data_IF_069059514336
#
_entry.id   IF_069059514336
#
_cell.length_a   1.000
_cell.length_b   1.000
_cell.length_c   1.000
_cell.angle_alpha   90.00
_cell.angle_beta   90.00
_cell.angle_gamma   90.00
#
_symmetry.space_group_name_H-M   'P 1'
#
loop_
_entity.id
_entity.type
_entity.pdbx_description
1 polymer ?
#
# COMPACT_ATOMS: atom_id res chain seq x y z
N UNK A 1 -11.71 -16.26 7.04
CA UNK A 1 -10.47 -15.10 5.93
C UNK A 1 -9.12 -15.11 7.28
N UNK A 2 -8.35 -15.19 6.83
CA UNK A 2 -6.69 -14.83 7.58
C UNK A 2 -7.16 -13.16 7.52
N UNK A 3 -6.72 -12.59 9.46
CA UNK A 3 -6.69 -11.69 9.15
C UNK A 3 -5.54 -11.23 8.51
N UNK A 4 -5.14 -9.85 7.55
CA UNK A 4 -3.97 -9.12 6.91
C UNK A 4 -3.62 -8.71 8.32
N UNK A 5 -1.78 -8.80 8.25
CA UNK A 5 -1.19 -7.96 8.91
C UNK A 5 -0.99 -6.92 8.26
N UNK A 6 -0.26 -5.65 8.91
CA UNK A 6 -0.05 -4.13 8.66
C UNK A 6 0.47 -4.44 7.78
N UNK A 7 2.03 -4.74 7.64
CA UNK A 7 2.50 -4.80 6.00
C UNK A 7 1.95 -5.65 5.25
N UNK A 8 1.23 -6.42 4.78
CA UNK A 8 0.04 -7.07 3.69
C UNK A 8 -0.73 -6.13 3.24
N UNK A 9 -1.20 -4.92 4.23
CA UNK A 9 -2.19 -3.81 3.63
C UNK A 9 -0.92 -2.94 3.25
N UNK A 10 0.08 -2.53 3.43
CA UNK A 10 0.81 -1.65 2.67
C UNK A 10 1.15 -1.86 1.67
N UNK A 11 1.60 -3.30 1.35
CA UNK A 11 1.90 -3.91 0.42
C UNK A 11 0.95 -3.50 -0.67
N UNK A 12 -0.41 -4.21 0.45
CA UNK A 12 -1.08 -4.05 -1.34
C UNK A 12 -1.84 -2.38 -1.45
N UNK A 13 -2.20 -1.49 -0.73
CA UNK A 13 -1.80 0.34 -0.91
C UNK A 13 -0.82 0.29 -2.08
N UNK A 14 0.60 0.13 -1.87
CA UNK A 14 1.58 0.54 -2.44
C UNK A 14 1.86 -0.13 -4.11
N UNK A 15 0.84 -1.57 -4.06
CA UNK A 15 0.70 -2.11 -5.41
C UNK A 15 -0.40 -1.40 -5.96
N UNK A 16 -1.46 -0.77 -5.70
CA UNK A 16 -2.42 -0.39 -6.52
C UNK A 16 -1.94 1.01 -7.05
N UNK A 17 -0.83 1.97 -5.75
CA UNK A 17 -0.26 3.34 -6.68
C UNK A 17 0.86 2.96 -8.02
N UNK A 18 1.74 1.71 -7.54
CA UNK A 18 2.34 1.44 -8.46
C UNK A 18 1.89 1.09 -9.44
N UNK A 19 0.80 1.17 -10.58
CA UNK A 19 0.30 1.11 -11.92
C UNK A 19 0.27 2.15 -12.33
N UNK A 20 1.48 3.05 -12.34
CA UNK A 20 1.68 3.88 -13.22
C UNK A 20 0.64 5.03 -13.92
N UNK A 21 -0.39 4.79 -13.11
CA UNK A 21 -1.37 5.76 -13.06
C UNK A 21 -1.88 6.26 -11.54
N UNK A 22 -2.14 7.84 -11.50
CA UNK A 22 -2.66 8.16 -10.22
C UNK A 22 -4.34 7.58 -9.53
N UNK A 23 -4.43 7.47 -8.73
CA UNK A 23 -5.66 7.00 -7.84
C UNK A 23 -6.13 7.96 -7.46
N UNK A 24 -7.53 7.66 -6.66
CA UNK A 24 -8.22 8.54 -6.09
C UNK A 24 -8.32 7.51 -4.88
N UNK A 25 -8.27 8.38 -3.60
CA UNK A 25 -8.32 7.36 -2.32
C UNK A 25 -9.34 6.26 -1.85
N UNK A 26 -10.77 6.87 -2.83
CA UNK A 26 -11.54 5.70 -2.31
C UNK A 26 -11.28 4.57 -3.10
N UNK A 27 -10.80 4.92 -4.22
CA UNK A 27 -10.48 3.52 -5.27
C UNK A 27 -9.55 2.40 -4.94
N UNK A 28 -8.59 3.44 -4.02
CA UNK A 28 -7.27 2.63 -3.28
C UNK A 28 -8.12 1.46 -2.21
N UNK A 29 -8.47 2.13 -1.79
CA UNK A 29 -9.64 1.80 -0.30
C UNK A 29 -10.30 0.26 -0.84
N UNK A 30 -11.44 0.72 -2.03
CA UNK A 30 -12.03 -0.17 -2.72
C UNK A 30 -10.89 -1.49 -3.16
N UNK A 31 -10.19 -1.28 -3.48
CA UNK A 31 -8.92 -2.01 -4.09
C UNK A 31 -8.17 -2.79 -3.01
N UNK A 32 -8.22 -2.68 -1.43
CA UNK A 32 -7.66 -2.73 -0.60
C UNK A 32 -8.99 -3.40 0.41
N UNK A 33 -10.12 -3.85 -0.17
CA UNK A 33 -10.99 -4.47 0.52
C UNK A 33 -11.05 -4.18 1.74
N UNK A 34 -11.24 -2.58 2.50
CA UNK A 34 -11.27 -1.97 3.55
C UNK A 34 -12.79 -1.29 4.38
N UNK A 35 -12.97 -1.22 5.13
CA UNK A 35 -13.79 -0.15 5.70
C UNK A 35 -12.90 1.63 5.87
N UNK A 36 -13.75 2.09 5.77
CA UNK A 36 -12.79 3.81 5.32
C UNK A 36 -12.11 3.83 6.93
N UNK A 37 -12.43 3.34 8.21
CA UNK A 37 -11.74 4.06 9.35
C UNK A 37 -10.15 3.41 9.30
N UNK A 38 -10.39 1.77 9.71
CA UNK A 38 -8.76 1.30 9.39
C UNK A 38 -8.06 1.32 8.30
N UNK A 39 -8.79 1.92 6.80
CA UNK A 39 -7.61 1.83 6.18
C UNK A 39 -7.27 3.24 6.29
N UNK A 40 -8.23 4.65 6.64
CA UNK A 40 -7.37 6.49 7.19
C UNK A 40 -6.06 6.10 7.94
N UNK A 41 -6.23 5.33 8.49
CA UNK A 41 -4.92 5.04 9.71
C UNK A 41 -3.88 4.51 8.75
N UNK A 42 -3.90 3.70 8.34
CA UNK A 42 -2.75 2.63 7.43
C UNK A 42 -2.09 3.84 6.00
N UNK A 43 -3.24 4.42 5.48
CA UNK A 43 -3.28 5.14 4.56
C UNK A 43 -2.40 6.71 5.21
N UNK A 44 -3.07 7.27 5.89
CA UNK A 44 -2.36 8.30 7.13
C UNK A 44 -1.02 7.84 7.38
N UNK A 45 -0.50 7.09 7.85
CA UNK A 45 0.81 6.36 7.86
C UNK A 45 1.70 6.76 6.84
N UNK A 46 1.06 6.32 5.56
CA UNK A 46 2.31 5.91 4.64
C UNK A 46 2.01 7.85 4.18
N UNK A 47 0.99 8.82 3.95
CA UNK A 47 0.93 9.86 3.91
C UNK A 47 2.50 10.57 4.48
N UNK A 48 2.00 10.58 5.81
CA UNK A 48 2.63 11.16 7.27
C UNK A 48 4.46 10.89 6.70
N UNK A 49 4.89 9.76 6.28
CA UNK A 49 6.11 9.23 6.47
C UNK A 49 6.26 9.39 5.00
N UNK A 50 5.99 10.46 3.59
CA UNK A 50 5.86 10.69 2.54
C UNK A 50 6.46 9.37 1.76
N UNK A 51 5.89 8.12 1.58
CA UNK A 51 5.73 7.06 1.04
C UNK A 51 5.01 7.36 0.15
N UNK A 52 3.79 7.64 0.26
CA UNK A 52 2.65 8.67 -0.79
C UNK A 52 2.58 9.97 -0.58
N UNK A 53 2.00 10.63 -2.08
CA UNK A 53 1.85 11.82 -1.88
C UNK A 53 0.54 11.84 -2.56
N UNK A 54 -0.20 13.19 -2.15
CA UNK A 54 -1.65 13.90 -2.99
C UNK A 54 -0.50 14.77 -3.53
N UNK A 55 -1.54 14.53 -5.02
CA UNK A 55 -1.80 15.80 -6.45
C UNK A 55 -2.62 15.78 -6.94
N UNK A 56 -3.60 17.09 -7.24
CA UNK A 56 -4.80 17.09 -7.93
C UNK A 56 -5.81 16.65 -7.23
N UNK A 57 -5.95 16.00 -6.14
CA UNK A 57 -6.94 15.10 -5.43
C UNK A 57 -6.77 13.45 -5.70
N UNK A 58 -5.93 13.24 -6.58
CA UNK A 58 -4.91 12.18 -6.65
C UNK A 58 -4.23 11.74 -6.17
N UNK A 59 -3.68 9.85 -6.02
CA UNK A 59 -2.23 9.96 -4.75
C UNK A 59 -1.24 9.02 -6.05
N UNK A 60 0.06 9.60 -5.83
CA UNK A 60 0.82 8.56 -6.24
C UNK A 60 2.25 8.15 -5.04
N UNK A 61 2.48 6.84 -5.80
CA UNK A 61 3.84 6.40 -5.21
C UNK A 61 5.03 6.81 -5.25
N UNK A 62 5.92 7.56 -3.86
CA UNK A 62 7.40 8.55 -3.89
C UNK A 62 8.26 7.40 -4.87
N UNK A 63 9.77 8.07 -4.84
CA UNK A 63 10.98 7.17 -4.49
C UNK A 63 10.96 5.73 -3.49
N UNK A 64 10.77 7.42 -1.99
CA UNK A 64 10.62 6.53 -0.82
C UNK A 64 9.57 4.84 -0.67
N UNK A 65 8.59 5.56 -1.28
CA UNK A 65 6.98 4.63 -1.10
C UNK A 65 7.53 2.95 -2.44
N UNK A 66 8.36 3.45 -3.30
CA UNK A 66 8.72 2.17 -4.19
C UNK A 66 9.76 1.43 -3.46
N UNK A 67 11.12 1.78 -2.83
CA UNK A 67 12.04 1.20 -2.13
C UNK A 67 10.95 0.88 -0.76
N UNK A 68 10.34 1.10 -0.28
CA UNK A 68 9.22 0.43 1.04
C UNK A 68 8.86 -1.07 0.19
N UNK A 69 7.63 -0.71 -1.35
CA UNK A 69 7.06 -1.80 -1.78
C UNK A 69 8.00 -2.80 -2.45
N UNK A 70 9.28 -2.30 -2.54
CA UNK A 70 10.59 -3.55 -2.91
C UNK A 70 11.01 -4.49 -1.55
N UNK A 71 10.96 -3.79 -0.50
CA UNK A 71 11.15 -4.72 0.16
C UNK A 71 10.17 -5.47 1.43
N UNK A 72 8.99 -5.11 0.74
CA UNK A 72 7.84 -5.97 1.35
C UNK A 72 7.62 -6.63 0.41
N UNK A 73 7.96 -6.91 -0.96
CA UNK A 73 7.80 -7.86 -1.65
C UNK A 73 9.37 -8.69 -1.47
N UNK A 74 10.37 -8.28 -1.16
CA UNK A 74 10.94 -9.59 -1.05
C UNK A 74 10.89 -10.18 0.08
N UNK A 75 10.69 -9.73 1.17
CA UNK A 75 9.44 -10.48 2.54
C UNK A 75 8.82 -11.05 2.14
N UNK A 76 7.73 -10.68 1.34
CA UNK A 76 7.20 -11.75 1.27
C UNK A 76 7.25 -13.25 0.27
N UNK A 77 8.38 -12.67 -0.66
CA UNK A 77 9.13 -13.73 -1.70
C UNK A 77 9.67 -14.74 -0.75
N UNK A 78 10.19 -14.18 0.07
CA UNK A 78 11.26 -15.22 1.52
C UNK A 78 10.20 -16.31 2.03
N UNK A 79 8.87 -14.96 2.61
CA UNK A 79 8.33 -16.49 3.64
C UNK A 79 7.43 -17.24 2.25
N UNK A 80 7.18 -16.59 1.33
CA UNK A 80 6.50 -17.95 0.14
C UNK A 80 7.34 -18.81 0.08
N UNK A 81 8.90 -19.15 -0.10
CA UNK A 81 9.37 -19.81 -0.68
C UNK A 81 9.09 -21.23 0.33
N UNK A 82 9.09 -20.73 1.97
CA UNK A 82 9.60 -21.99 2.70
C UNK A 82 8.58 -22.51 2.97
N UNK A 83 7.23 -22.61 2.11
CA UNK A 83 6.22 -23.55 2.73
C UNK A 83 5.82 -24.03 1.06
N UNK A 84 6.99 -24.78 0.66
CA UNK A 84 7.51 -25.31 -1.07
C UNK A 84 8.39 -26.59 -0.39
#
# INVERSE_FOLDING_TARGET
MRKRSEWEIYLCILESLNQNQPIKKTTIMHNVNMSWKPFNNHFGYLTENQFIQEKNNEYYITGEGKNLLKNLRQITKTFKKTIT
#
